data_IF_521458860586
#
_entry.id   IF_521458860586
#
_cell.length_a   1.000
_cell.length_b   1.000
_cell.length_c   1.000
_cell.angle_alpha   90.00
_cell.angle_beta   90.00
_cell.angle_gamma   90.00
#
_symmetry.space_group_name_H-M   'P 1'
#
loop_
_entity.id
_entity.type
_entity.pdbx_description
1 polymer ?
#
# COMPACT_ATOMS: atom_id res chain seq x y z
N UNK A 1 -17.79 -3.54 3.96
CA UNK A 1 -16.97 -2.79 3.87
C UNK A 1 -17.39 -2.26 5.53
N UNK A 2 -16.48 -3.06 6.53
CA UNK A 2 -16.36 -2.63 7.87
C UNK A 2 -15.40 -1.72 8.15
N UNK A 3 -15.53 -0.45 8.98
CA UNK A 3 -14.97 1.30 9.26
C UNK A 3 -13.70 0.55 9.78
N UNK A 4 -13.28 1.72 10.91
CA UNK A 4 -12.20 1.27 11.38
C UNK A 4 -11.77 0.22 12.16
N UNK A 5 -10.94 -1.31 11.80
CA UNK A 5 -11.27 -1.89 12.06
C UNK A 5 -11.03 -2.39 13.84
N UNK A 6 -10.41 -1.18 14.08
CA UNK A 6 -10.10 -1.44 15.73
C UNK A 6 -11.19 -0.76 16.62
N UNK A 7 -12.22 -0.91 15.92
CA UNK A 7 -13.45 -0.46 16.79
C UNK A 7 -14.28 -2.08 16.76
N UNK A 8 -13.77 -3.05 16.49
CA UNK A 8 -13.89 -4.30 16.86
C UNK A 8 -13.54 -5.17 18.30
N UNK A 9 -12.55 -3.95 18.77
CA UNK A 9 -11.64 -4.21 20.35
C UNK A 9 -11.46 -2.92 20.77
N UNK A 10 -12.08 -1.96 21.18
CA UNK A 10 -11.93 -0.79 21.29
C UNK A 10 -11.15 -0.71 22.91
N UNK A 11 -11.01 -1.94 23.77
CA UNK A 11 -10.20 -2.03 25.01
C UNK A 11 -8.81 -2.29 24.72
N UNK A 12 -8.52 -3.16 23.30
CA UNK A 12 -6.94 -3.48 22.98
C UNK A 12 -6.47 -2.15 22.38
N UNK A 13 -7.21 -0.78 21.88
CA UNK A 13 -6.39 0.22 21.44
C UNK A 13 -5.03 0.36 21.96
N UNK A 14 -4.54 0.67 22.86
CA UNK A 14 -3.46 1.05 23.61
C UNK A 14 -2.60 0.15 23.33
N UNK A 15 -3.07 -1.08 23.35
CA UNK A 15 -2.13 -2.65 22.90
C UNK A 15 -1.29 -2.46 21.43
N UNK A 16 -2.41 -2.33 20.52
CA UNK A 16 -2.20 -1.92 19.58
C UNK A 16 -1.47 -0.90 18.36
N UNK A 17 -1.76 0.40 19.13
CA UNK A 17 -0.99 1.13 19.09
C UNK A 17 0.28 1.32 19.62
N UNK A 18 0.46 0.95 20.55
CA UNK A 18 2.23 0.50 21.38
C UNK A 18 2.37 -0.38 19.88
N UNK A 19 2.23 -1.86 19.44
CA UNK A 19 2.32 -2.55 18.31
C UNK A 19 2.80 -1.92 17.16
N UNK A 20 1.95 -1.13 16.91
CA UNK A 20 1.87 -0.22 15.67
C UNK A 20 3.01 0.64 16.00
N UNK A 21 3.21 1.28 16.99
CA UNK A 21 4.54 2.20 17.40
C UNK A 21 6.19 1.60 17.08
N UNK A 22 5.99 0.74 17.72
CA UNK A 22 6.92 -0.30 17.68
C UNK A 22 7.76 -0.80 16.09
N UNK A 23 7.13 -0.58 15.18
CA UNK A 23 7.25 -0.88 13.99
C UNK A 23 7.62 -0.03 12.96
N UNK A 24 7.71 0.69 13.52
CA UNK A 24 7.83 2.43 12.70
C UNK A 24 9.11 2.30 12.27
N UNK A 25 9.29 2.84 11.03
CA UNK A 25 10.92 2.41 10.50
C UNK A 25 11.29 4.07 10.47
N UNK A 26 12.74 3.88 11.28
CA UNK A 26 13.44 5.46 11.75
C UNK A 26 14.49 5.54 10.68
N UNK A 27 15.10 4.65 9.90
CA UNK A 27 16.27 4.84 9.26
C UNK A 27 15.86 3.78 8.07
N UNK A 28 15.97 3.96 7.04
CA UNK A 28 15.66 2.48 5.61
C UNK A 28 16.63 2.09 5.58
N UNK A 29 17.87 2.26 6.04
CA UNK A 29 19.16 1.34 5.73
C UNK A 29 19.39 0.51 7.48
N UNK A 30 18.70 0.46 8.19
CA UNK A 30 18.82 -0.10 9.54
C UNK A 30 17.57 -1.41 9.08
N UNK A 31 17.50 -2.66 9.09
CA UNK A 31 16.15 -3.34 9.18
C UNK A 31 15.79 -3.78 11.03
N UNK A 32 14.26 -3.69 11.17
CA UNK A 32 13.60 -3.77 12.63
C UNK A 32 14.47 -5.06 12.62
N UNK A 33 15.44 -5.51 13.60
CA UNK A 33 15.63 -6.77 14.00
C UNK A 33 14.86 -6.64 15.20
N UNK A 34 14.83 -6.12 16.53
CA UNK A 34 14.15 -5.99 18.03
C UNK A 34 12.75 -5.52 17.90
N UNK A 35 12.06 -5.83 19.21
CA UNK A 35 11.25 -5.03 19.45
C UNK A 35 11.85 -4.09 20.57
N UNK A 36 11.97 -2.63 20.17
CA UNK A 36 12.03 -1.85 21.05
C UNK A 36 10.95 -1.14 21.67
N UNK A 37 10.96 -0.82 22.74
CA UNK A 37 10.25 -0.26 23.45
C UNK A 37 9.86 1.20 22.86
N UNK A 38 8.82 1.69 22.00
CA UNK A 38 8.56 2.59 21.77
C UNK A 38 8.24 3.95 22.79
N UNK A 39 8.47 5.24 22.11
CA UNK A 39 8.32 6.28 23.50
C UNK A 39 6.66 6.83 23.46
N UNK A 40 6.28 7.06 24.74
CA UNK A 40 4.97 7.28 24.93
C UNK A 40 4.02 8.36 24.23
N UNK A 41 5.08 9.23 23.79
CA UNK A 41 4.76 9.82 22.54
C UNK A 41 4.09 9.26 21.09
N UNK A 42 5.12 8.47 20.90
CA UNK A 42 4.58 7.13 19.72
C UNK A 42 3.60 6.44 19.72
N UNK A 43 3.12 6.18 20.95
CA UNK A 43 1.88 5.37 21.29
C UNK A 43 0.95 6.06 21.20
N UNK A 44 0.88 7.38 21.81
CA UNK A 44 -0.23 8.39 21.88
C UNK A 44 -0.59 8.79 20.35
N UNK A 45 0.33 9.09 19.35
CA UNK A 45 0.42 9.31 18.33
C UNK A 45 -0.89 8.19 17.56
N UNK A 46 -0.21 7.22 17.85
CA UNK A 46 -1.15 5.48 17.28
C UNK A 46 -2.20 5.58 17.66
N UNK A 47 -2.44 6.05 18.79
CA UNK A 47 -3.95 6.04 19.08
C UNK A 47 -4.77 6.85 19.00
N UNK A 48 -4.14 7.94 18.43
CA UNK A 48 -4.99 9.37 18.36
C UNK A 48 -5.20 9.19 16.56
N UNK A 49 -3.92 8.07 16.01
CA UNK A 49 -4.28 7.71 14.43
C UNK A 49 -5.39 6.93 14.07
N UNK A 50 -5.41 5.79 15.27
CA UNK A 50 -6.37 4.60 15.46
C UNK A 50 -8.11 5.11 15.43
N UNK A 51 -8.11 6.60 16.20
CA UNK A 51 -9.54 6.87 16.86
C UNK A 51 -9.59 8.51 15.55
N UNK A 52 -8.48 8.41 14.52
CA UNK A 52 -9.15 9.23 13.61
C UNK A 52 -8.70 10.33 13.91
N UNK A 53 -8.06 11.09 14.95
CA UNK A 53 -7.92 12.28 15.57
C UNK A 53 -6.92 12.86 14.95
N UNK A 54 -5.97 12.12 14.71
CA UNK A 54 -4.48 13.16 13.50
C UNK A 54 -4.23 12.29 12.10
N UNK A 55 -3.82 13.12 11.65
CA UNK A 55 -3.02 12.63 10.33
C UNK A 55 -1.79 12.27 10.15
N UNK A 56 -0.81 11.36 9.51
CA UNK A 56 0.26 10.89 9.37
C UNK A 56 0.95 11.17 7.87
N UNK A 57 2.00 12.36 8.06
CA UNK A 57 2.78 12.62 6.80
C UNK A 57 4.50 11.99 6.88
N UNK A 58 4.67 11.22 6.27
CA UNK A 58 6.27 10.73 6.27
C UNK A 58 6.76 9.81 7.29
N UNK A 59 5.48 8.93 7.73
CA UNK A 59 5.97 7.73 9.04
C UNK A 59 5.59 6.75 7.81
N UNK A 60 6.59 6.09 7.79
CA UNK A 60 6.69 4.81 7.52
C UNK A 60 6.62 3.36 7.99
N UNK A 61 6.31 2.39 8.03
CA UNK A 61 5.94 1.01 9.06
C UNK A 61 6.18 -0.71 7.95
N UNK A 62 7.21 -1.15 9.21
CA UNK A 62 7.39 -2.44 8.67
C UNK A 62 6.04 -3.04 8.17
N UNK A 63 6.59 -3.57 6.72
CA UNK A 63 4.94 -4.04 6.07
C UNK A 63 4.78 -5.80 6.66
N UNK A 64 5.57 -6.48 6.75
CA UNK A 64 5.47 -7.58 7.49
C UNK A 64 4.52 -7.72 8.98
N UNK A 65 5.25 -6.74 10.03
CA UNK A 65 5.49 -6.72 11.11
C UNK A 65 3.55 -5.97 10.91
N UNK A 66 3.44 -4.93 9.92
CA UNK A 66 2.15 -4.30 10.23
C UNK A 66 0.70 -5.41 9.95
N UNK A 67 1.40 -6.28 8.87
CA UNK A 67 0.36 -7.41 8.48
C UNK A 67 0.25 -8.52 9.28
N UNK A 68 1.11 -8.75 10.17
CA UNK A 68 1.01 -9.14 11.44
C UNK A 68 0.11 -8.64 12.81
N UNK A 69 0.24 -7.31 13.02
CA UNK A 69 -1.00 -6.50 13.66
C UNK A 69 -2.22 -6.66 13.06
N UNK A 70 -2.52 -6.65 12.13
CA UNK A 70 -3.50 -6.78 11.41
C UNK A 70 -4.16 -8.21 11.50
N UNK A 71 -3.03 -9.35 11.19
CA UNK A 71 -3.59 -10.93 11.21
C UNK A 71 -4.26 -11.00 13.16
N UNK A 72 -3.25 -10.51 13.63
CA UNK A 72 -3.99 -10.82 15.61
C UNK A 72 -5.64 -9.61 15.96
N UNK A 73 -5.18 -8.87 14.89
CA UNK A 73 -7.24 -8.24 14.78
C UNK A 73 -7.79 -8.98 14.93
N UNK A 74 -7.96 -9.65 13.35
CA UNK A 74 -8.74 -10.72 12.72
C UNK A 74 -8.55 -12.29 13.63
N UNK A 75 -7.57 -12.61 14.31
CA UNK A 75 -7.75 -14.03 14.40
C UNK A 75 -8.93 -14.83 15.49
N UNK A 76 -9.53 -13.68 16.32
CA UNK A 76 -11.10 -13.65 16.84
C UNK A 76 -12.29 -14.09 15.86
N UNK A 77 -11.74 -13.37 14.76
CA UNK A 77 -13.46 -13.35 13.68
C UNK A 77 -12.78 -14.66 12.70
N UNK A 78 -11.69 -15.13 13.21
CA UNK A 78 -11.37 -16.46 12.03
C UNK A 78 -10.93 -16.18 10.77
N UNK A 79 -9.88 -16.25 10.70
CA UNK A 79 -8.47 -16.61 9.14
C UNK A 79 -8.88 -17.78 8.47
N UNK A 80 -10.46 -18.01 8.06
CA UNK A 80 -10.72 -18.91 7.06
C UNK A 80 -10.19 -18.39 5.57
N UNK A 81 -9.18 -20.00 5.12
CA UNK A 81 -8.50 -19.83 3.75
C UNK A 81 -9.58 -19.32 2.70
N UNK A 82 -11.06 -19.99 3.02
CA UNK A 82 -12.22 -19.54 1.92
C UNK A 82 -12.40 -18.28 1.47
N UNK A 83 -11.77 -16.96 2.61
CA UNK A 83 -12.38 -16.25 2.77
C UNK A 83 -10.98 -15.05 2.53
N UNK A 84 -10.82 -13.99 1.52
CA UNK A 84 -9.98 -12.91 1.65
C UNK A 84 -10.45 -12.02 1.96
N UNK A 85 -9.46 -11.88 3.42
CA UNK A 85 -9.39 -11.34 4.37
C UNK A 85 -8.09 -9.37 3.56
N UNK A 86 -9.15 -8.37 3.08
CA UNK A 86 -8.07 -7.53 2.53
C UNK A 86 -8.50 -5.85 3.69
N UNK A 87 -6.95 -5.38 3.62
CA UNK A 87 -6.98 -4.03 4.69
C UNK A 87 -6.89 -3.10 4.06
N UNK A 88 -7.69 -2.04 3.83
CA UNK A 88 -7.20 -0.75 3.13
C UNK A 88 -6.73 0.29 4.24
N UNK A 89 -5.71 0.65 4.19
CA UNK A 89 -5.02 1.66 4.85
C UNK A 89 -4.37 2.92 4.20
N UNK A 90 -4.43 3.86 5.09
CA UNK A 90 -3.28 5.30 4.85
C UNK A 90 -1.98 5.17 5.64
N UNK A 91 -1.72 4.17 5.79
CA UNK A 91 -0.13 3.93 6.83
C UNK A 91 0.32 3.23 5.51
N UNK A 92 1.71 4.04 5.17
CA UNK A 92 2.89 3.68 4.06
C UNK A 92 3.63 3.03 5.05
N UNK A 93 3.68 1.65 4.10
CA UNK A 93 4.74 0.96 4.49
C UNK A 93 5.53 0.61 3.73
N UNK A 94 6.88 -0.02 4.21
CA UNK A 94 8.27 -0.82 3.53
C UNK A 94 8.53 -2.38 3.78
N UNK A 95 9.11 -2.70 2.60
CA UNK A 95 9.63 -4.61 3.40
C UNK A 95 11.14 -4.39 2.63
N UNK A 96 11.88 -5.12 3.94
CA UNK A 96 12.84 -5.18 3.69
C UNK A 96 13.67 -5.64 2.30
N UNK A 97 14.49 -5.29 1.80
CA UNK A 97 15.40 -5.98 0.70
C UNK A 97 16.13 -6.12 0.54
N UNK A 98 16.77 -7.53 0.61
CA UNK A 98 17.65 -8.47 1.34
C UNK A 98 19.05 -8.10 0.46
N UNK A 99 19.01 -7.90 -0.95
CA UNK A 99 19.54 -7.43 -1.95
C UNK A 99 20.40 -6.39 -2.10
N UNK A 100 19.62 -5.55 -1.52
CA UNK A 100 20.42 -3.50 -1.32
C UNK A 100 20.30 -3.61 -0.45
N UNK A 101 20.31 -3.99 0.77
CA UNK A 101 19.91 -3.88 2.05
C UNK A 101 19.55 -2.42 2.74
N UNK A 102 17.89 -2.59 2.13
CA UNK A 102 17.60 -1.08 2.47
C UNK A 102 15.61 -1.44 2.39
N UNK A 103 14.75 -0.72 3.01
CA UNK A 103 13.61 -0.55 2.85
C UNK A 103 12.99 -0.05 1.76
N UNK A 104 12.05 -1.13 1.17
CA UNK A 104 11.27 -0.40 -0.15
C UNK A 104 9.67 -0.24 0.30
N UNK A 105 9.55 1.29 0.05
CA UNK A 105 8.04 1.45 0.12
C UNK A 105 6.95 0.37 -0.96
N UNK A 106 6.27 -0.03 -0.20
CA UNK A 106 5.24 -1.14 -1.08
C UNK A 106 3.89 -0.23 -1.27
N UNK A 107 3.31 -0.43 -2.42
CA UNK A 107 2.16 -0.36 -2.34
C UNK A 107 1.13 -1.20 -2.14
N UNK A 108 1.19 -2.94 -1.77
CA UNK A 108 0.62 -3.70 -1.10
C UNK A 108 1.25 -5.02 -0.91
N UNK A 109 0.74 -5.63 0.31
CA UNK A 109 1.04 -7.25 0.58
C UNK A 109 0.25 -7.81 0.96
N UNK A 110 0.42 -9.23 -0.05
CA UNK A 110 -0.46 -9.94 -0.30
C UNK A 110 -0.14 -11.35 0.50
N UNK A 111 -1.13 -11.50 1.56
CA UNK A 111 -1.22 -12.78 2.32
C UNK A 111 -2.37 -12.78 3.25
N UNK A 112 -2.53 -13.23 4.28
CA UNK A 112 -3.74 -13.59 5.24
C UNK A 112 -3.50 -12.58 6.91
N UNK A 113 -3.97 -11.49 6.34
CA UNK A 113 -4.51 -10.66 5.26
C UNK A 113 -3.87 -9.85 4.22
N UNK A 114 -4.35 -9.50 2.89
CA UNK A 114 -3.90 -9.03 1.85
C UNK A 114 -4.27 -7.62 3.19
N UNK A 115 -2.70 -6.58 2.50
CA UNK A 115 -2.79 -5.06 3.29
C UNK A 115 -2.61 -3.97 2.01
N UNK A 116 -3.04 -3.44 1.55
CA UNK A 116 -3.40 -2.61 0.40
C UNK A 116 -3.52 -1.32 1.28
N UNK A 117 -1.74 -0.13 1.01
CA UNK A 117 -1.90 1.03 1.12
C UNK A 117 -2.60 2.12 0.64
N UNK A 118 -3.21 2.77 0.43
CA UNK A 118 -3.64 4.05 -0.38
C UNK A 118 -2.56 4.82 -0.46
N UNK A 119 -2.08 5.40 0.85
CA UNK A 119 -0.91 6.21 0.34
C UNK A 119 0.26 5.41 -0.12
N UNK A 120 0.90 4.09 -0.41
CA UNK A 120 1.55 3.47 -0.81
C UNK A 120 1.06 3.46 -2.37
N UNK A 121 0.06 3.58 -3.24
CA UNK A 121 -0.44 3.84 -4.28
C UNK A 121 0.20 5.28 -5.27
N UNK A 122 0.29 6.27 -4.11
CA UNK A 122 0.85 7.69 -4.36
C UNK A 122 2.30 7.47 -4.19
N UNK A 123 2.70 6.96 -3.06
CA UNK A 123 4.39 7.16 -2.95
C UNK A 123 5.16 6.59 -2.70
N UNK A 124 4.61 5.24 -3.33
CA UNK A 124 6.31 4.18 -3.39
C UNK A 124 6.33 3.99 -5.01
N UNK A 125 5.67 3.83 -6.03
CA UNK A 125 5.51 3.51 -6.87
C UNK A 125 6.62 4.99 -7.63
N UNK A 126 7.83 4.66 -8.17
CA UNK A 126 8.58 6.13 -9.05
C UNK A 126 7.99 6.82 -9.71
N UNK A 127 7.91 7.99 -9.38
CA UNK A 127 7.00 9.33 -10.47
C UNK A 127 7.94 9.08 -12.07
N UNK A 128 7.42 9.44 -13.17
CA UNK A 128 7.84 9.84 -14.33
C UNK A 128 9.11 10.15 -14.38
N UNK A 129 10.33 9.77 -15.19
CA UNK A 129 11.69 10.25 -15.64
C UNK A 129 11.26 11.57 -15.48
N UNK A 130 10.74 12.12 -16.19
CA UNK A 130 10.57 13.33 -16.83
C UNK A 130 10.53 13.87 -15.27
N UNK A 131 9.62 13.78 -14.31
CA UNK A 131 9.85 14.76 -12.96
C UNK A 131 10.84 15.07 -12.27
N UNK A 132 11.70 13.78 -12.78
CA UNK A 132 13.03 14.07 -12.09
C UNK A 132 14.01 14.97 -12.89
N UNK A 133 13.89 14.83 -13.82
CA UNK A 133 14.78 15.88 -14.75
C UNK A 133 14.29 16.87 -14.69
N UNK A 134 13.27 17.46 -14.67
CA UNK A 134 12.63 18.87 -14.20
C UNK A 134 12.79 19.43 -13.05
N UNK A 135 13.00 18.50 -11.93
CA UNK A 135 13.47 18.87 -10.19
C UNK A 135 14.48 19.34 -10.57
N UNK A 136 15.76 18.33 -11.20
CA UNK A 136 17.02 18.77 -11.16
C UNK A 136 17.08 20.23 -11.82
N UNK A 137 16.53 20.33 -12.59
CA UNK A 137 16.69 21.77 -13.42
C UNK A 137 16.17 22.90 -12.66
N UNK A 138 14.95 22.39 -12.00
CA UNK A 138 14.46 23.58 -11.34
C UNK A 138 15.30 23.56 -9.85
N UNK A 139 15.88 22.89 -9.44
CA UNK A 139 16.88 22.60 -8.32
C UNK A 139 17.70 23.38 -8.93
N UNK A 140 18.44 23.58 -9.71
CA UNK A 140 19.78 24.27 -10.60
C UNK A 140 19.27 25.37 -10.29
N UNK A 141 18.07 26.24 -11.21
CA UNK A 141 17.72 26.85 -11.39
C UNK A 141 17.03 27.91 -10.05
N UNK A 142 16.98 27.75 -9.42
CA UNK A 142 16.85 28.09 -7.62
C UNK A 142 15.21 28.18 -7.77
N UNK A 143 14.73 27.21 -8.71
CA UNK A 143 12.81 27.85 -8.77
C UNK A 143 12.12 26.72 -8.18
N UNK A 144 10.66 27.20 -7.35
CA UNK A 144 10.42 26.27 -6.53
C UNK A 144 9.27 25.24 -7.43
N UNK A 145 10.09 23.95 -6.98
CA UNK A 145 9.40 22.57 -7.67
C UNK A 145 8.24 22.57 -7.52
N UNK A 146 6.85 23.46 -6.84
CA UNK A 146 5.77 23.10 -7.28
C UNK A 146 5.48 23.00 -8.44
N UNK A 147 6.01 23.98 -9.47
CA UNK A 147 5.41 24.27 -10.47
C UNK A 147 5.35 22.56 -11.79
N UNK A 148 6.66 22.22 -10.97
CA UNK A 148 6.62 20.82 -11.83
C UNK A 148 5.45 19.83 -11.50
N UNK A 149 4.59 20.06 -10.35
CA UNK A 149 3.82 19.18 -10.14
C UNK A 149 2.36 19.41 -10.80
N UNK A 150 1.86 20.45 -11.24
CA UNK A 150 1.15 21.45 -12.12
C UNK A 150 1.58 20.83 -13.45
N UNK A 151 2.41 20.94 -14.20
CA UNK A 151 2.63 20.56 -15.81
C UNK A 151 2.54 19.10 -15.48
N UNK A 152 3.03 18.13 -14.70
CA UNK A 152 3.23 16.92 -15.06
C UNK A 152 1.56 15.96 -14.11
N UNK A 153 0.79 16.39 -13.53
CA UNK A 153 -0.24 16.45 -12.89
C UNK A 153 -1.73 15.32 -13.74
N UNK A 154 -1.43 15.09 -14.74
CA UNK A 154 -1.85 13.92 -15.44
C UNK A 154 -1.08 12.49 -15.57
N UNK A 155 0.18 12.49 -15.35
CA UNK A 155 1.35 11.74 -15.61
C UNK A 155 1.72 10.71 -14.38
N UNK A 156 0.89 10.92 -13.10
CA UNK A 156 1.29 10.38 -11.57
C UNK A 156 -0.03 10.48 -10.78
N UNK A 157 -0.70 10.20 -9.96
CA UNK A 157 -1.22 10.04 -9.06
C UNK A 157 -0.93 10.76 -7.98
N UNK A 158 -1.73 11.54 -7.65
CA UNK A 158 -1.61 12.49 -6.30
C UNK A 158 -2.70 12.45 -4.97
N UNK A 159 -2.32 12.69 -3.88
CA UNK A 159 -3.60 12.88 -2.75
C UNK A 159 -5.15 13.39 -3.75
N UNK A 160 -6.52 12.89 -3.35
CA UNK A 160 -7.57 12.93 -3.46
C UNK A 160 -8.07 13.31 -5.14
N UNK A 161 -6.97 12.34 -5.51
CA UNK A 161 -6.91 11.78 -7.18
C UNK A 161 -8.17 10.90 -7.47
N UNK A 162 -9.69 11.21 -7.95
CA UNK A 162 -10.23 10.61 -8.72
C UNK A 162 -10.38 9.30 -9.17
N UNK A 163 -8.99 9.08 -9.47
CA UNK A 163 -8.13 8.02 -10.59
C UNK A 163 -8.06 6.67 -9.41
N UNK A 164 -8.24 7.42 -7.88
CA UNK A 164 -7.55 6.54 -7.28
C UNK A 164 -8.60 5.18 -6.86
N UNK A 165 -10.18 5.12 -6.76
CA UNK A 165 -11.22 4.61 -6.80
C UNK A 165 -10.76 3.20 -7.73
N UNK A 166 -10.61 3.28 -8.93
CA UNK A 166 -10.33 2.38 -10.16
C UNK A 166 -9.16 1.76 -9.90
N UNK A 167 -7.50 2.06 -9.26
CA UNK A 167 -6.56 2.03 -9.37
C UNK A 167 -6.62 1.18 -7.67
N UNK A 168 -7.58 1.46 -7.13
CA UNK A 168 -7.82 0.93 -5.54
C UNK A 168 -8.77 -0.34 -6.01
N UNK A 169 -9.44 -0.41 -6.89
CA UNK A 169 -10.07 -1.70 -7.44
C UNK A 169 -9.53 -3.04 -8.17
N UNK A 170 -8.20 -2.57 -8.81
CA UNK A 170 -7.42 -3.35 -9.19
C UNK A 170 -6.17 -4.08 -8.51
N UNK A 171 -5.77 -3.21 -7.28
CA UNK A 171 -5.10 -3.91 -6.20
C UNK A 171 -5.96 -4.82 -5.49
N UNK A 172 -6.98 -4.40 -5.28
CA UNK A 172 -8.49 -5.75 -4.55
C UNK A 172 -7.79 -6.88 -5.31
N UNK A 173 -8.66 -6.58 -6.79
CA UNK A 173 -8.44 -7.90 -7.60
C UNK A 173 -7.10 -8.86 -7.57
N UNK A 174 -5.95 -8.20 -7.09
CA UNK A 174 -4.78 -8.15 -7.15
C UNK A 174 -4.68 -9.51 -5.37
N UNK A 175 -5.21 -8.98 -4.56
CA UNK A 175 -5.35 -9.91 -3.70
C UNK A 175 -6.24 -10.81 -3.97
N UNK A 176 -7.54 -11.15 -4.64
CA UNK A 176 -8.35 -12.05 -4.62
C UNK A 176 -7.62 -12.62 -5.65
N UNK A 177 -7.10 -12.26 -6.30
CA UNK A 177 -6.08 -13.71 -7.21
C UNK A 177 -5.08 -14.10 -6.25
N UNK A 178 -4.31 -13.44 -5.56
CA UNK A 178 -3.23 -14.22 -5.09
C UNK A 178 -3.99 -15.08 -3.91
N UNK A 179 -5.52 -15.07 -3.78
CA UNK A 179 -6.37 -16.31 -2.58
C UNK A 179 -6.43 -16.96 -3.69
N UNK A 180 -7.02 -17.17 -4.62
CA UNK A 180 -7.25 -18.05 -5.87
C UNK A 180 -6.40 -19.27 -6.53
N UNK A 181 -5.28 -18.36 -6.63
CA UNK A 181 -4.58 -19.01 -7.52
C UNK A 181 -2.92 -18.94 -7.21
N UNK A 182 -2.66 -18.02 -5.28
CA UNK A 182 -1.24 -17.97 -4.81
C UNK A 182 -0.08 -17.13 -5.91
N UNK A 183 -0.32 -16.56 -6.66
CA UNK A 183 0.07 -15.60 -7.46
C UNK A 183 -0.83 -14.24 -7.63
N UNK A 184 -0.19 -12.96 -7.20
CA UNK A 184 -1.10 -11.79 -7.36
C UNK A 184 -0.71 -11.04 -8.57
N UNK A 185 0.33 -11.45 -9.39
CA UNK A 185 0.96 -10.99 -10.38
C UNK A 185 0.75 -11.54 -12.02
N UNK A 186 0.92 -10.61 -12.89
CA UNK A 186 0.97 -10.96 -14.95
C UNK A 186 1.85 -10.26 -14.88
N UNK A 187 2.26 -10.74 -15.62
CA UNK A 187 3.75 -10.42 -16.07
C UNK A 187 3.24 -9.22 -17.73
N UNK A 188 1.90 -8.84 -18.35
CA UNK A 188 1.62 -8.23 -18.29
C UNK A 188 1.34 -6.91 -18.63
N UNK A 189 1.57 -5.87 -18.95
CA UNK A 189 1.40 -4.78 -18.46
C UNK A 189 0.13 -4.03 -18.96
N UNK A 190 -0.73 -4.75 -19.66
CA UNK A 190 -2.31 -4.36 -20.13
C UNK A 190 -3.25 -5.10 -18.49
N UNK A 191 -2.44 -6.17 -18.36
CA UNK A 191 -3.83 -6.59 -16.66
C UNK A 191 -3.58 -5.79 -15.52
N UNK A 192 -4.79 -5.57 -15.40
CA UNK A 192 -4.85 -5.02 -14.47
C UNK A 192 -3.78 -5.55 -12.63
N UNK A 193 -3.59 -6.97 -13.03
CA UNK A 193 -2.98 -7.84 -12.23
C UNK A 193 -1.25 -6.97 -12.25
N UNK A 194 -1.36 -6.59 -12.98
CA UNK A 194 0.61 -6.16 -13.51
C UNK A 194 1.21 -5.27 -11.89
N UNK A 195 2.16 -6.07 -11.97
CA UNK A 195 3.27 -5.19 -11.45
C UNK A 195 4.09 -3.97 -11.41
N UNK A 196 3.23 -3.29 -11.13
CA UNK A 196 4.22 -2.09 -11.55
C UNK A 196 4.97 -0.74 -10.66
N UNK A 197 5.93 -0.72 -11.23
CA UNK A 197 6.70 0.23 -10.08
C UNK A 197 6.96 1.34 -10.43
N UNK A 198 6.48 2.18 -11.60
CA UNK A 198 6.39 3.22 -11.92
C UNK A 198 5.08 3.21 -11.79
N UNK A 199 4.46 5.11 -12.04
CA UNK A 199 3.38 5.66 -12.08
C UNK A 199 2.44 5.86 -13.28
N UNK A 200 3.17 5.97 -14.11
CA UNK A 200 2.72 5.41 -15.39
C UNK A 200 2.85 4.04 -15.93
N UNK A 201 3.12 3.11 -15.47
CA UNK A 201 2.45 1.75 -15.56
C UNK A 201 1.60 1.55 -14.92
N UNK A 202 1.78 1.74 -13.90
CA UNK A 202 0.21 1.54 -13.12
C UNK A 202 -0.96 2.19 -13.20
N UNK A 203 -1.31 3.70 -14.00
CA UNK A 203 -2.01 4.03 -14.55
C UNK A 203 -2.29 3.51 -15.57
N UNK A 204 -1.49 2.94 -16.39
CA UNK A 204 -1.31 2.28 -17.95
C UNK A 204 -2.47 0.88 -17.42
N UNK A 205 -2.09 0.03 -16.20
CA UNK A 205 -2.37 -1.34 -16.48
C UNK A 205 -3.76 -0.97 -15.54
N UNK A 206 -4.01 0.26 -15.17
CA UNK A 206 -5.28 0.19 -14.21
C UNK A 206 -6.53 0.79 -14.77
N UNK A 207 -6.33 1.96 -15.58
CA UNK A 207 -7.08 2.77 -16.26
C UNK A 207 -6.84 2.67 -17.58
N UNK A 208 -5.62 2.92 -18.19
CA UNK A 208 -5.45 2.95 -19.83
C UNK A 208 -5.93 2.14 -21.12
N UNK A 209 -5.10 0.26 -20.21
CA UNK A 209 -5.43 -0.63 -20.78
C UNK A 209 -6.79 -0.76 -21.70
N UNK A 210 -6.88 -1.32 -23.23
CA UNK A 210 -8.01 -1.71 -23.38
C UNK A 210 -8.73 -2.83 -22.99
N UNK A 211 -7.78 -3.35 -22.10
CA UNK A 211 -8.41 -4.73 -21.32
C UNK A 211 -8.32 -4.61 -19.82
N UNK A 212 -9.38 -5.03 -18.75
CA UNK A 212 -9.09 -5.38 -17.25
C UNK A 212 -8.36 -6.40 -17.16
N UNK A 213 -8.35 -7.55 -17.68
CA UNK A 213 -7.55 -8.52 -17.67
C UNK A 213 -6.91 -9.47 -18.93
N UNK A 214 -6.09 -9.80 -18.58
CA UNK A 214 -5.58 -10.59 -20.07
C UNK A 214 -5.90 -11.85 -20.56
N UNK A 215 -6.33 -12.54 -21.49
CA UNK A 215 -7.21 -13.43 -21.50
C UNK A 215 -6.85 -14.84 -20.89
N UNK A 216 -5.45 -15.00 -20.11
CA UNK A 216 -5.43 -15.98 -19.12
C UNK A 216 -5.97 -15.50 -17.73
N UNK A 217 -6.24 -14.68 -17.38
CA UNK A 217 -7.04 -14.34 -16.22
C UNK A 217 -8.34 -13.74 -16.47
N UNK A 218 -8.94 -13.09 -17.33
CA UNK A 218 -10.18 -13.10 -17.55
C UNK A 218 -10.84 -14.74 -17.88
N UNK A 219 -10.33 -15.87 -18.32
CA UNK A 219 -10.39 -17.41 -18.45
C UNK A 219 -10.71 -17.71 -16.44
N UNK A 220 -9.84 -17.61 -15.92
CA UNK A 220 -10.41 -18.01 -14.39
C UNK A 220 -11.28 -16.99 -13.80
N UNK A 221 -11.71 -16.02 -14.12
CA UNK A 221 -12.89 -15.18 -13.55
C UNK A 221 -14.14 -15.42 -14.04
N UNK A 222 -14.13 -16.10 -15.77
CA UNK A 222 -15.29 -16.68 -16.33
C UNK A 222 -15.38 -18.26 -15.92
N UNK A 223 -14.36 -18.97 -14.91
CA UNK A 223 -14.22 -20.05 -14.77
C UNK A 223 -15.44 -19.84 -13.44
N UNK A 224 -15.81 -18.88 -12.21
CA UNK A 224 -16.06 -18.53 -11.10
C UNK A 224 -17.27 -18.56 -11.61
N UNK A 225 -17.65 -17.90 -12.91
CA UNK A 225 -19.34 -17.39 -12.60
C UNK A 225 -19.90 -18.17 -13.17
N UNK A 226 -19.37 -20.06 -13.68
CA UNK A 226 -20.31 -21.23 -14.54
C UNK A 226 -20.09 -21.75 -13.11
N UNK A 227 -19.87 -21.48 -11.99
CA UNK A 227 -20.29 -22.24 -10.73
C UNK A 227 -21.44 -21.95 -9.67
#
# INVERSE_FOLDING_TARGET
>A
VEGNPFTLRPEKIPEYARKIAAIRIQDVRHQITGEDEPLYGEISFEEKRIRGETKAVGVIYDGFRLQKVFSDLLAPAGLHLRSSHIFLTNRLFATWGEDDCRYHARTSLYGVPSVISTTGLIEAPARPREYYLLKQQYELLGKNPLGIKEQLKANFLDYDDERLTEVVKGYVMQAVFYNLTGNPFCPDKGCRLYNAHWQEELIFAQIESEFEFCPYHARILNSLNER
#
